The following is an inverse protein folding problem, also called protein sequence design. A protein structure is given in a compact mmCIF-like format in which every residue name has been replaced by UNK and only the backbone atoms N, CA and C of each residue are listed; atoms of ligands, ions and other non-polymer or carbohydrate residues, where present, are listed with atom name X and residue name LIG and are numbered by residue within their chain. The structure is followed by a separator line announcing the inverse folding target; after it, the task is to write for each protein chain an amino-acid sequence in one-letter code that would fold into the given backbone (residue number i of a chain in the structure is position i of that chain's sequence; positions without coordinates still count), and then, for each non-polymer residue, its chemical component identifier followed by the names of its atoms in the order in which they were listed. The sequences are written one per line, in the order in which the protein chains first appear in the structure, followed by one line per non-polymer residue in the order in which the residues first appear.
data_IF_776539516920
#
_entry.id   IF_776539516920
#
_cell.length_a   1.000
_cell.length_b   1.000
_cell.length_c   1.000
_cell.angle_alpha   90.00
_cell.angle_beta   90.00
_cell.angle_gamma   90.00
#
_symmetry.space_group_name_H-M   'P 1'
#
loop_
_entity.id
_entity.type
_entity.pdbx_description
1 polymer ?
#
# COMPACT_ATOMS: atom_id res chain seq x y z
N UNK A 1 -60.24 14.18 -14.48
CA UNK A 1 -59.98 13.51 -12.89
C UNK A 1 -59.87 12.56 -13.46
N UNK A 2 -58.57 11.58 -13.65
CA UNK A 2 -57.38 11.32 -13.21
C UNK A 2 -57.20 11.00 -11.60
N UNK A 3 -57.76 9.49 -11.07
CA UNK A 3 -57.10 8.94 -9.62
C UNK A 3 -57.21 7.00 -10.23
N UNK A 4 -56.31 6.78 -9.92
CA UNK A 4 -55.31 5.64 -9.34
C UNK A 4 -56.62 4.30 -9.24
N UNK A 5 -56.29 3.14 -10.28
CA UNK A 5 -56.23 2.45 -9.51
C UNK A 5 -55.86 1.06 -11.21
N UNK A 6 -54.37 0.52 -11.52
CA UNK A 6 -54.15 -0.52 -11.90
C UNK A 6 -53.13 -0.59 -10.08
N UNK A 7 -53.97 -1.50 -9.54
CA UNK A 7 -53.33 -3.06 -8.54
C UNK A 7 -54.03 -4.28 -8.30
N UNK A 8 -53.72 -5.04 -9.93
CA UNK A 8 -54.74 -6.43 -9.41
C UNK A 8 -53.73 -7.49 -11.08
N UNK A 9 -52.19 -7.36 -11.32
CA UNK A 9 -51.82 -8.31 -11.97
C UNK A 9 -50.31 -8.25 -11.37
N UNK A 10 -50.32 -8.84 -10.24
CA UNK A 10 -49.34 -10.16 -10.69
C UNK A 10 -49.65 -10.45 -9.45
N UNK A 11 -50.43 -11.77 -9.16
CA UNK A 11 -49.99 -12.88 -8.34
C UNK A 11 -49.58 -14.32 -8.81
N UNK A 12 -48.28 -14.78 -8.48
CA UNK A 12 -47.80 -15.92 -8.56
C UNK A 12 -47.12 -16.43 -9.57
N UNK A 13 -46.44 -17.03 -9.67
CA UNK A 13 -45.17 -17.94 -10.44
C UNK A 13 -44.17 -16.90 -10.33
N UNK A 14 -42.61 -16.24 -10.15
CA UNK A 14 -41.97 -18.18 -10.17
C UNK A 14 -41.01 -17.42 -9.20
N UNK A 15 -40.64 -19.06 -8.24
CA UNK A 15 -39.60 -18.56 -7.27
C UNK A 15 -38.63 -18.46 -7.67
N UNK A 16 -37.69 -16.90 -7.88
CA UNK A 16 -36.66 -17.19 -8.10
C UNK A 16 -35.29 -17.26 -7.06
N UNK A 17 -34.56 -18.63 -7.30
CA UNK A 17 -33.50 -19.08 -6.00
C UNK A 17 -32.91 -17.51 -5.75
N UNK A 18 -33.29 -16.88 -4.10
CA UNK A 18 -32.31 -15.54 -3.71
C UNK A 18 -31.14 -15.73 -3.20
N UNK A 19 -30.11 -17.05 -3.87
CA UNK A 19 -28.77 -17.70 -2.98
C UNK A 19 -27.80 -17.11 -3.66
N UNK A 20 -28.06 -16.68 -5.21
CA UNK A 20 -26.90 -16.37 -6.17
C UNK A 20 -27.05 -14.68 -5.93
N UNK A 21 -28.29 -13.86 -5.13
CA UNK A 21 -28.05 -12.59 -5.05
C UNK A 21 -27.25 -12.31 -4.08
N UNK A 22 -27.48 -12.91 -3.11
CA UNK A 22 -26.72 -12.48 -1.95
C UNK A 22 -25.62 -12.98 -1.36
N UNK A 23 -24.82 -13.68 -2.19
CA UNK A 23 -23.40 -14.18 -2.22
C UNK A 23 -22.62 -13.13 -3.26
N UNK A 24 -23.75 -12.63 -4.39
CA UNK A 24 -23.19 -11.92 -5.15
C UNK A 24 -23.32 -10.55 -4.66
N UNK A 25 -23.84 -9.82 -3.56
CA UNK A 25 -23.97 -8.64 -2.61
C UNK A 25 -22.71 -8.65 -1.78
N UNK A 26 -22.61 -10.02 -1.29
CA UNK A 26 -21.74 -10.28 -0.56
C UNK A 26 -20.31 -10.07 -0.84
N UNK A 27 -19.99 -10.68 -1.97
CA UNK A 27 -19.05 -10.42 -3.09
C UNK A 27 -18.48 -9.14 -3.16
N UNK A 28 -19.77 -8.50 -3.77
CA UNK A 28 -19.48 -6.99 -4.18
C UNK A 28 -18.90 -6.15 -2.82
N UNK A 29 -19.48 -6.59 -1.75
CA UNK A 29 -19.23 -5.94 -0.19
C UNK A 29 -17.71 -6.53 0.21
N UNK A 30 -17.36 -7.50 0.31
CA UNK A 30 -15.99 -7.60 0.10
C UNK A 30 -14.69 -6.89 -0.48
N UNK A 31 -15.13 -6.73 -1.97
CA UNK A 31 -14.44 -5.99 -2.61
C UNK A 31 -14.64 -4.70 -2.70
N UNK A 32 -15.33 -3.92 -2.09
CA UNK A 32 -15.57 -2.64 -1.76
C UNK A 32 -14.66 -1.56 -0.73
N UNK A 33 -13.46 -3.11 0.50
CA UNK A 33 -12.93 -2.33 1.09
C UNK A 33 -11.56 -2.40 0.88
N UNK A 34 -11.04 -3.02 -0.46
CA UNK A 34 -9.91 -3.01 -1.12
C UNK A 34 -9.69 -1.88 -2.21
N UNK A 35 -9.19 -0.67 -1.16
CA UNK A 35 -8.81 0.34 -2.22
C UNK A 35 -9.61 1.24 -3.01
N UNK A 36 -10.09 2.27 -2.59
CA UNK A 36 -10.39 3.84 -2.50
C UNK A 36 -8.97 4.26 -2.62
N UNK A 37 -7.91 4.12 -2.90
CA UNK A 37 -6.46 4.55 -2.93
C UNK A 37 -6.74 5.70 -3.94
N UNK A 38 -7.08 7.01 -3.71
CA UNK A 38 -7.19 8.14 -4.09
C UNK A 38 -5.65 8.12 -5.28
N UNK A 39 -5.36 7.45 -5.84
CA UNK A 39 -4.40 8.10 -6.83
C UNK A 39 -3.93 9.16 -7.11
N UNK A 40 -2.64 9.92 -6.84
CA UNK A 40 -2.24 11.11 -7.68
C UNK A 40 -3.06 11.33 -8.67
N UNK A 41 -3.91 12.41 -8.81
CA UNK A 41 -4.33 12.39 -10.42
C UNK A 41 -3.44 12.99 -11.47
N UNK A 42 -2.57 14.00 -11.14
CA UNK A 42 -1.75 14.88 -11.57
C UNK A 42 -0.55 13.07 -11.73
N UNK A 43 -0.25 13.35 -12.86
CA UNK A 43 1.20 12.43 -13.27
C UNK A 43 2.45 12.80 -12.73
N UNK A 44 2.63 14.41 -12.31
CA UNK A 44 3.96 14.81 -11.87
C UNK A 44 3.99 14.32 -10.42
N UNK A 45 2.79 14.12 -9.66
CA UNK A 45 3.20 13.97 -8.17
C UNK A 45 3.78 12.57 -8.38
N UNK A 46 2.71 11.99 -8.98
CA UNK A 46 2.74 10.52 -9.47
C UNK A 46 4.71 10.16 -9.44
N UNK A 47 4.83 10.66 -10.85
CA UNK A 47 6.59 10.69 -10.98
C UNK A 47 7.53 10.93 -9.55
N UNK A 48 7.12 12.29 -8.84
CA UNK A 48 7.85 12.45 -8.13
C UNK A 48 7.89 11.67 -6.46
N UNK A 49 6.88 10.66 -6.48
CA UNK A 49 6.76 9.92 -5.32
C UNK A 49 7.50 8.70 -5.57
N UNK A 50 7.09 8.27 -7.09
CA UNK A 50 8.52 7.43 -7.64
C UNK A 50 10.35 7.60 -7.72
N UNK A 51 10.17 9.30 -8.32
CA UNK A 51 11.96 9.24 -7.50
C UNK A 51 12.00 8.82 -6.30
N UNK A 52 10.90 9.99 -5.36
CA UNK A 52 11.62 9.71 -3.82
C UNK A 52 11.63 8.14 -3.46
N UNK A 53 11.02 7.25 -3.86
CA UNK A 53 10.91 5.86 -3.44
C UNK A 53 12.17 5.46 -4.07
N UNK A 54 12.73 5.64 -5.28
CA UNK A 54 13.96 5.36 -5.87
C UNK A 54 15.31 6.03 -5.17
N UNK A 55 15.27 7.18 -4.85
CA UNK A 55 16.30 7.48 -3.71
C UNK A 55 16.52 7.11 -2.66
N UNK A 56 15.46 6.65 -1.74
CA UNK A 56 15.74 6.06 -0.55
C UNK A 56 15.72 4.63 -0.71
N UNK A 57 15.26 3.89 -2.15
CA UNK A 57 15.63 2.60 -1.69
C UNK A 57 17.61 2.56 -2.81
N UNK A 58 18.34 3.17 -3.11
CA UNK A 58 19.15 3.53 -3.67
C UNK A 58 20.10 4.07 -2.48
N UNK A 59 19.45 4.53 -1.41
CA UNK A 59 19.98 5.01 0.00
C UNK A 59 20.36 3.52 0.97
N UNK A 60 18.80 3.12 0.43
CA UNK A 60 19.21 1.38 1.13
C UNK A 60 19.92 0.51 0.59
N UNK A 61 20.26 0.11 -0.81
CA UNK A 61 21.45 -0.45 -1.31
C UNK A 61 22.29 -0.28 -1.21
N UNK A 62 22.49 1.34 -1.32
CA UNK A 62 23.74 1.50 -1.02
C UNK A 62 24.69 1.63 0.51
N UNK A 63 23.85 1.50 1.25
CA UNK A 63 24.42 1.56 2.79
C UNK A 63 24.22 0.08 3.42
N UNK A 64 23.37 -1.44 2.78
CA UNK A 64 23.24 -1.93 2.68
C UNK A 64 24.24 -3.34 2.45
N UNK A 65 25.74 -2.22 1.38
CA UNK A 65 26.07 -3.39 0.68
C UNK A 65 28.18 -2.77 1.26
N UNK A 66 27.99 -1.58 2.15
CA UNK A 66 28.88 -1.42 3.28
C UNK A 66 29.24 -2.57 4.75
N UNK A 67 30.55 -2.34 4.87
CA UNK A 67 31.07 -2.85 6.34
C UNK A 67 30.03 -3.08 7.54
N UNK A 68 28.98 -2.40 7.22
CA UNK A 68 27.99 -2.06 8.53
C UNK A 68 27.07 -3.25 8.44
N UNK A 69 26.75 -3.85 7.51
CA UNK A 69 25.90 -4.62 6.49
C UNK A 69 26.38 -6.14 7.12
N UNK A 70 27.74 -6.51 7.33
CA UNK A 70 28.49 -7.87 7.17
C UNK A 70 28.39 -8.12 8.87
N UNK A 71 29.00 -7.07 9.52
CA UNK A 71 29.65 -7.25 11.17
C UNK A 71 28.49 -7.23 12.05
N UNK A 72 27.65 -7.06 11.69
CA UNK A 72 26.37 -7.11 12.96
C UNK A 72 25.09 -8.10 12.66
N UNK A 73 24.55 -8.28 13.65
CA UNK A 73 23.55 -8.91 13.44
C UNK A 73 22.56 -8.33 11.80
N UNK A 74 21.65 -9.48 11.64
CA UNK A 74 20.47 -8.77 9.78
C UNK A 74 20.13 -7.33 10.61
N UNK A 75 18.92 -7.91 11.90
CA UNK A 75 18.39 -6.75 12.08
C UNK A 75 18.83 -5.74 12.40
N UNK A 76 20.08 -5.74 13.30
CA UNK A 76 21.19 -4.27 13.73
C UNK A 76 21.36 -3.69 12.39
N UNK A 77 22.07 -4.24 11.79
CA UNK A 77 21.98 -3.77 10.15
C UNK A 77 21.08 -3.02 9.48
N UNK A 78 20.11 -4.08 9.74
CA UNK A 78 19.20 -3.27 8.70
C UNK A 78 18.49 -2.05 9.75
N UNK A 79 18.62 -2.00 11.09
CA UNK A 79 18.32 -0.99 11.86
C UNK A 79 19.09 0.29 11.38
N UNK A 80 20.29 0.06 11.42
CA UNK A 80 21.37 1.05 11.19
C UNK A 80 21.37 1.54 9.76
N UNK A 81 21.25 0.89 8.51
CA UNK A 81 21.33 1.40 7.51
C UNK A 81 19.68 2.05 7.35
N UNK A 82 18.42 1.88 8.26
CA UNK A 82 17.14 2.44 7.81
C UNK A 82 17.16 4.13 8.41
N UNK A 83 18.16 4.02 9.58
CA UNK A 83 18.76 5.53 10.45
C UNK A 83 19.24 5.81 9.62
N UNK A 84 20.53 5.76 8.56
CA UNK A 84 21.56 6.12 7.70
C UNK A 84 20.03 7.26 6.25
N UNK A 85 19.21 6.23 5.91
CA UNK A 85 18.19 6.71 5.10
C UNK A 85 16.97 7.53 5.62
N UNK A 86 17.12 8.25 6.82
CA UNK A 86 16.00 8.64 7.36
C UNK A 86 15.73 9.68 6.56
N UNK A 87 16.63 11.08 5.71
CA UNK A 87 16.29 12.27 5.02
C UNK A 87 15.38 12.00 3.72
N UNK A 88 15.70 10.68 3.38
CA UNK A 88 15.18 9.61 1.87
C UNK A 88 13.90 9.47 2.10
N UNK A 89 13.75 8.93 3.95
CA UNK A 89 12.34 8.49 4.02
C UNK A 89 11.76 9.17 4.34
N UNK A 90 11.82 10.81 5.11
CA UNK A 90 11.14 11.62 5.66
C UNK A 90 10.99 12.57 4.57
N UNK A 91 11.64 12.63 3.25
CA UNK A 91 11.86 13.42 1.98
C UNK A 91 10.36 12.48 1.21
N UNK A 92 10.06 11.45 0.99
CA UNK A 92 9.34 10.39 0.42
C UNK A 92 7.98 10.42 1.53
N UNK A 93 7.89 11.12 2.66
CA UNK A 93 6.81 11.26 3.40
C UNK A 93 6.39 12.60 3.18
N UNK A 94 6.84 13.75 3.02
CA UNK A 94 6.89 14.89 2.79
C UNK A 94 5.93 14.45 1.23
N UNK A 95 6.71 13.94 0.19
CA UNK A 95 6.09 14.06 -1.19
C UNK A 95 4.60 13.16 -1.29
N UNK A 96 4.94 12.07 -0.11
CA UNK A 96 3.52 11.05 -0.54
C UNK A 96 2.17 11.55 0.26
N UNK A 97 2.71 12.45 1.59
CA UNK A 97 1.53 12.34 2.54
C UNK A 97 1.16 13.87 2.21
N UNK A 98 0.66 14.28 1.49
CA UNK A 98 0.06 15.65 1.15
C UNK A 98 -1.21 16.12 1.64
N UNK A 99 -1.95 15.10 2.47
CA UNK A 99 -2.81 15.46 3.65
C UNK A 99 -2.89 15.40 5.11
N UNK A 100 -1.39 15.10 5.40
CA UNK A 100 -0.69 15.21 6.67
C UNK A 100 -1.01 14.38 7.72
N UNK A 101 -1.79 13.03 6.78
CA UNK A 101 -2.00 12.06 8.04
C UNK A 101 -0.71 11.28 8.47
N UNK A 102 -1.29 11.27 9.88
CA UNK A 102 0.48 11.02 10.48
C UNK A 102 0.47 8.85 10.47
N UNK A 103 -0.65 8.76 9.81
CA UNK A 103 -0.25 7.05 9.51
C UNK A 103 0.29 6.93 7.75
N UNK A 104 0.55 7.76 7.15
CA UNK A 104 1.09 7.73 5.83
C UNK A 104 2.01 7.40 6.22
N UNK A 105 3.02 8.29 6.63
CA UNK A 105 4.16 8.76 7.53
C UNK A 105 4.63 7.80 8.12
N UNK A 106 3.90 7.31 9.28
CA UNK A 106 4.09 5.92 9.98
C UNK A 106 4.36 4.65 9.16
N UNK A 107 3.34 4.54 8.16
CA UNK A 107 3.13 3.38 6.99
C UNK A 107 5.10 3.32 6.11
N UNK A 108 5.08 4.39 5.85
CA UNK A 108 6.48 4.69 5.22
C UNK A 108 7.70 4.81 5.90
N UNK A 109 7.85 5.10 7.09
CA UNK A 109 8.78 4.52 8.17
C UNK A 109 9.03 3.25 8.27
N UNK A 110 7.78 2.39 8.46
CA UNK A 110 7.77 1.35 8.79
C UNK A 110 8.02 -0.01 7.18
N UNK A 111 8.16 0.93 6.64
CA UNK A 111 8.40 -0.07 5.08
C UNK A 111 9.92 0.33 4.72
N UNK A 112 10.02 1.42 5.05
CA UNK A 112 11.38 1.47 5.12
C UNK A 112 12.47 0.74 5.43
N UNK A 113 12.04 0.73 6.95
CA UNK A 113 12.78 -0.59 7.79
C UNK A 113 12.43 -1.86 7.13
N UNK A 114 11.49 -2.63 7.00
CA UNK A 114 11.31 -3.48 6.10
C UNK A 114 11.89 -3.56 4.65
N UNK A 115 11.89 -2.90 4.11
CA UNK A 115 12.88 -2.64 2.86
C UNK A 115 14.18 -3.13 3.61
N UNK A 116 14.56 -2.13 4.27
CA UNK A 116 16.58 -2.17 4.87
C UNK A 116 17.00 -3.60 5.22
N UNK A 117 15.86 -4.31 6.13
CA UNK A 117 15.88 -5.74 6.27
C UNK A 117 16.64 -6.82 4.82
N UNK A 118 15.24 -6.61 4.20
CA UNK A 118 15.11 -7.18 2.48
C UNK A 118 16.48 -6.65 1.69
N UNK A 119 17.33 -5.44 1.75
CA UNK A 119 18.71 -5.16 1.09
C UNK A 119 19.96 -5.58 2.23
N UNK A 120 20.01 -5.80 3.21
CA UNK A 120 20.77 -6.24 3.92
C UNK A 120 20.81 -7.79 3.69
N UNK A 121 19.56 -8.73 3.72
CA UNK A 121 19.91 -9.91 3.70
C UNK A 121 20.39 -10.27 1.99
N UNK A 122 20.03 -9.49 1.07
CA UNK A 122 20.62 -10.16 -0.54
C UNK A 122 21.45 -9.51 -0.37
N UNK A 123 22.20 -8.43 0.15
CA UNK A 123 24.01 -7.98 0.18
C UNK A 123 24.67 -9.30 1.24
N UNK A 124 24.01 -9.60 1.66
CA UNK A 124 24.77 -11.00 2.29
C UNK A 124 24.27 -12.65 1.63
N UNK A 125 23.56 -12.44 0.47
CA UNK A 125 23.33 -13.98 -0.32
C UNK A 125 22.57 -14.71 0.40
N UNK A 126 21.76 -14.21 1.70
CA UNK A 126 20.93 -14.75 2.38
C UNK A 126 19.31 -15.02 2.01
N UNK A 127 19.49 -13.85 0.44
CA UNK A 127 17.77 -14.18 -0.12
C UNK A 127 18.40 -13.56 -1.50
N UNK A 128 18.15 -14.76 -3.02
CA UNK A 128 17.84 -14.77 -4.34
C UNK A 128 16.92 -13.88 -4.28
N UNK A 129 17.18 -13.86 -5.77
CA UNK A 129 15.71 -12.91 -6.64
C UNK A 129 15.27 -14.03 -7.32
#
# INVERSE_FOLDING_TARGET
MMRWAILSRIRQSEAVPWRPVAVFALALALTACAGAYHTPSDGRLNTRIIKAYEARDACLAKNAAGDIGLSLDAAQAAQAVSLACVPETEKLVEVSNTSGDPKVGEAIRKDSEFRAMGYVLRARGEVTN
#
